data_IF_770131728367
#
_entry.id   IF_770131728367
#
_cell.length_a   1.000
_cell.length_b   1.000
_cell.length_c   1.000
_cell.angle_alpha   90.00
_cell.angle_beta   90.00
_cell.angle_gamma   90.00
#
_symmetry.space_group_name_H-M   'P 1'
#
loop_
_entity.id
_entity.type
_entity.pdbx_description
1 polymer ?
#
# COMPACT_ATOMS: atom_id res chain seq x y z
N UNK A 1 -5.04 -16.90 5.24
CA UNK A 1 -3.30 -16.80 4.90
C UNK A 1 -3.12 -16.71 3.11
N UNK A 2 -3.12 -15.72 2.97
CA UNK A 2 -2.98 -15.42 1.60
C UNK A 2 -1.65 -15.66 1.08
N UNK A 3 -2.09 -16.68 0.31
CA UNK A 3 -0.72 -17.67 -0.62
C UNK A 3 0.15 -16.22 -1.48
N UNK A 4 1.05 -15.96 -1.00
CA UNK A 4 2.22 -14.95 -1.61
C UNK A 4 2.34 -15.12 -3.14
N UNK A 5 2.25 -16.64 -3.59
CA UNK A 5 2.25 -17.12 -5.23
C UNK A 5 1.31 -16.53 -5.91
N UNK A 6 -0.05 -15.80 -5.37
CA UNK A 6 -1.38 -15.47 -6.13
C UNK A 6 -1.50 -14.13 -6.20
N UNK A 7 -0.65 -13.20 -5.40
CA UNK A 7 -0.53 -11.89 -5.51
C UNK A 7 0.80 -11.17 -6.53
N UNK A 8 0.15 -10.67 -7.63
CA UNK A 8 1.20 -9.73 -8.59
C UNK A 8 0.84 -8.41 -7.76
N UNK A 9 2.94 -8.56 -7.19
CA UNK A 9 3.36 -7.45 -6.52
C UNK A 9 3.62 -6.67 -7.74
N UNK A 10 3.20 -5.55 -7.97
CA UNK A 10 4.07 -4.40 -8.84
C UNK A 10 3.49 -2.72 -8.72
N UNK A 11 4.11 -1.79 -9.57
CA UNK A 11 4.25 -0.70 -9.51
C UNK A 11 2.88 0.38 -10.23
N UNK A 12 2.25 -0.19 -11.27
CA UNK A 12 1.68 0.70 -11.75
C UNK A 12 0.37 0.27 -12.38
N UNK A 13 -0.28 1.02 -13.22
CA UNK A 13 -1.55 0.90 -13.69
C UNK A 13 -1.19 -0.75 -15.18
N UNK A 14 -0.01 -0.44 -15.46
CA UNK A 14 0.12 -1.60 -16.51
C UNK A 14 0.66 -2.73 -16.22
N UNK A 15 1.51 -3.15 -14.78
CA UNK A 15 1.78 -3.89 -14.05
C UNK A 15 0.46 -4.70 -13.55
N UNK A 16 -0.29 -4.01 -13.12
CA UNK A 16 -1.94 -4.59 -12.71
C UNK A 16 -2.78 -5.38 -13.69
N UNK A 17 -2.59 -4.34 -15.17
CA UNK A 17 -3.37 -5.19 -15.99
C UNK A 17 -2.23 -6.68 -16.74
N UNK A 18 -1.07 -6.27 -16.41
CA UNK A 18 -0.47 -7.88 -16.69
C UNK A 18 -0.51 -8.88 -15.86
N UNK A 19 -0.69 -8.66 -14.62
CA UNK A 19 -0.97 -9.51 -13.52
C UNK A 19 -2.32 -10.03 -14.09
N UNK A 20 -3.35 -9.34 -14.26
CA UNK A 20 -4.53 -10.05 -14.40
C UNK A 20 -4.33 -10.51 -15.79
N UNK A 21 -3.61 -10.33 -16.68
CA UNK A 21 -3.84 -11.41 -18.05
C UNK A 21 -2.82 -12.54 -17.66
N UNK A 22 -1.77 -12.64 -16.80
CA UNK A 22 -1.10 -13.29 -16.26
C UNK A 22 -1.81 -15.06 -15.38
N UNK A 23 -3.36 -14.04 -15.26
CA UNK A 23 -4.24 -14.91 -14.45
C UNK A 23 -3.91 -14.51 -12.75
N UNK A 24 -3.29 -13.61 -12.23
CA UNK A 24 -3.29 -13.42 -10.68
C UNK A 24 -4.43 -13.18 -10.41
N UNK A 25 -5.23 -13.62 -8.95
CA UNK A 25 -5.84 -13.14 -8.36
C UNK A 25 -6.35 -12.04 -7.45
N UNK A 26 -5.00 -10.99 -7.04
CA UNK A 26 -5.24 -10.03 -6.48
C UNK A 26 -3.97 -9.05 -7.28
N UNK A 27 -3.75 -8.15 -6.58
CA UNK A 27 -2.73 -7.48 -7.39
C UNK A 27 -2.27 -6.06 -6.02
N UNK A 28 -1.05 -6.51 -5.28
CA UNK A 28 -0.71 -5.63 -4.27
C UNK A 28 0.28 -4.55 -4.49
N UNK A 29 -0.50 -2.67 -4.21
CA UNK A 29 0.20 -2.11 -4.20
C UNK A 29 1.15 -1.51 -2.89
N UNK A 30 2.42 -2.08 -3.12
CA UNK A 30 3.30 -2.23 -2.26
C UNK A 30 4.10 -0.63 -1.79
N UNK A 31 4.24 -0.04 -0.59
CA UNK A 31 4.40 1.30 -0.53
C UNK A 31 5.88 1.51 -0.79
N UNK A 32 7.03 0.34 -0.68
CA UNK A 32 8.32 0.70 -0.88
C UNK A 32 8.83 0.88 -2.67
N UNK A 33 7.53 -0.11 -3.16
CA UNK A 33 7.69 0.64 -4.92
C UNK A 33 7.25 1.67 -5.11
N UNK A 34 6.04 1.81 -4.57
CA UNK A 34 5.51 3.64 -4.93
C UNK A 34 6.34 4.36 -4.39
N UNK A 35 7.32 4.23 -3.22
CA UNK A 35 8.32 5.29 -3.04
C UNK A 35 9.14 5.47 -3.80
N UNK A 36 9.68 3.90 -4.28
CA UNK A 36 10.50 3.93 -5.50
C UNK A 36 10.84 4.59 -6.53
N UNK A 37 9.55 4.04 -7.23
CA UNK A 37 9.19 4.15 -8.69
C UNK A 37 8.35 5.19 -8.96
N UNK A 38 7.59 5.77 -8.18
CA UNK A 38 6.72 7.18 -8.45
C UNK A 38 7.28 8.02 -8.15
N UNK A 39 8.27 8.38 -7.04
CA UNK A 39 8.57 9.74 -5.75
C UNK A 39 10.11 9.43 -6.09
N UNK A 40 10.77 8.84 -6.47
CA UNK A 40 12.57 8.49 -6.57
C UNK A 40 13.07 8.33 -4.98
N UNK A 41 12.19 7.93 -3.83
CA UNK A 41 12.77 8.52 -2.61
C UNK A 41 13.17 6.82 -1.95
N UNK A 42 13.62 6.36 -1.24
CA UNK A 42 13.75 5.49 -0.12
C UNK A 42 11.98 5.46 0.53
N UNK A 43 11.80 4.19 1.13
CA UNK A 43 10.95 3.83 1.77
C UNK A 43 11.09 3.83 3.47
N UNK A 44 10.81 5.27 3.72
CA UNK A 44 10.62 5.41 5.36
C UNK A 44 9.84 6.72 5.42
N UNK A 45 8.75 6.50 5.21
CA UNK A 45 7.47 7.02 5.76
C UNK A 45 7.69 8.63 4.87
N UNK A 46 8.11 9.04 3.74
CA UNK A 46 8.22 9.98 3.33
C UNK A 46 6.93 10.17 2.54
N UNK A 47 6.60 9.19 1.88
CA UNK A 47 5.10 8.76 0.83
C UNK A 47 3.92 9.11 1.56
N UNK A 48 3.15 10.38 0.79
CA UNK A 48 2.18 10.73 1.73
C UNK A 48 0.76 10.09 1.48
N UNK A 49 0.07 10.49 2.14
CA UNK A 49 -1.78 9.53 1.81
C UNK A 49 -2.37 10.35 -0.19
N UNK A 50 -1.90 11.39 0.04
CA UNK A 50 -2.26 11.81 -1.58
C UNK A 50 -1.34 10.51 -2.64
N UNK A 51 -0.31 10.84 -2.34
CA UNK A 51 0.57 10.22 -3.31
C UNK A 51 -0.19 8.34 -3.58
N UNK A 52 -0.45 7.69 -2.78
CA UNK A 52 -0.74 6.51 -2.49
C UNK A 52 -2.35 6.38 -2.97
N UNK A 53 -3.04 7.29 -2.76
CA UNK A 53 -4.81 7.61 -3.39
C UNK A 53 -4.51 7.29 -4.70
N UNK A 54 -3.74 8.54 -5.05
CA UNK A 54 -4.10 8.97 -6.09
C UNK A 54 -3.27 7.74 -7.48
N UNK A 55 -2.39 7.39 -6.85
CA UNK A 55 -1.88 5.58 -7.43
C UNK A 55 -2.71 4.80 -7.25
N UNK A 56 -3.16 4.30 -6.28
CA UNK A 56 -4.28 3.59 -6.59
C UNK A 56 -5.18 3.66 -6.83
N UNK A 57 -5.74 4.66 -7.13
CA UNK A 57 -7.12 5.04 -8.63
C UNK A 57 -6.85 4.34 -9.32
N UNK A 58 -5.31 5.18 -10.04
CA UNK A 58 -4.54 4.35 -11.18
C UNK A 58 -5.00 2.95 -11.88
N UNK A 59 -4.15 2.52 -10.70
CA UNK A 59 -4.48 1.35 -10.61
C UNK A 59 -5.68 0.05 -10.55
N UNK A 60 -6.86 0.86 -9.65
CA UNK A 60 -7.85 0.03 -9.57
C UNK A 60 -8.87 0.20 -10.68
N UNK A 61 -8.72 1.60 -11.44
CA UNK A 61 -9.16 1.73 -12.53
C UNK A 61 -8.84 1.13 -14.25
N UNK A 62 -7.35 0.30 -13.76
CA UNK A 62 -6.81 -0.42 -14.81
C UNK A 62 -7.01 -2.21 -14.92
N UNK A 63 -7.23 -2.03 -13.63
CA UNK A 63 -7.95 -3.84 -13.70
C UNK A 63 -9.28 -3.93 -12.84
N UNK A 64 -9.33 -5.34 -13.11
CA UNK A 64 -10.57 -5.80 -12.62
C UNK A 64 -10.62 -7.03 -11.13
N UNK A 65 -9.10 -7.41 -10.84
CA UNK A 65 -8.68 -8.09 -9.98
C UNK A 65 -8.79 -6.84 -8.98
N UNK A 66 -9.28 -8.01 -7.54
CA UNK A 66 -8.95 -7.08 -6.21
C UNK A 66 -7.64 -6.09 -5.73
N UNK A 67 -7.63 -5.28 -5.15
CA UNK A 67 -6.30 -4.45 -5.10
C UNK A 67 -6.35 -4.01 -3.57
N UNK A 68 -5.13 -4.82 -2.86
CA UNK A 68 -4.48 -4.41 -1.96
C UNK A 68 -3.38 -3.41 -1.43
N UNK A 69 -3.64 -2.28 -0.64
CA UNK A 69 -2.73 -1.33 -0.51
C UNK A 69 -2.16 -1.22 0.91
N UNK A 70 -0.55 -0.90 0.35
CA UNK A 70 -0.54 -0.76 1.24
C UNK A 70 -0.53 1.18 2.03
N UNK A 71 -0.72 1.23 3.16
CA UNK A 71 -0.68 2.19 3.93
C UNK A 71 0.19 3.11 4.88
N UNK A 72 1.86 2.23 4.63
CA UNK A 72 2.53 2.45 6.11
C UNK A 72 1.69 3.04 7.43
N UNK A 73 1.73 3.71 7.88
CA UNK A 73 1.04 3.78 9.22
C UNK A 73 0.04 4.36 9.67
N UNK A 74 -0.72 4.75 8.28
CA UNK A 74 -1.60 5.26 8.33
C UNK A 74 -1.70 6.78 7.99
N UNK A 75 -0.61 7.41 7.68
CA UNK A 75 -0.33 8.80 7.36
C UNK A 75 -0.52 9.44 8.72
N UNK A 76 -0.58 9.58 9.76
CA UNK A 76 -0.70 10.56 10.59
C UNK A 76 -0.81 9.77 12.31
N UNK A 77 -2.31 10.34 12.89
CA UNK A 77 -2.33 9.74 13.99
C UNK A 77 -3.73 8.32 13.82
N UNK A 78 -4.35 7.87 15.04
CA UNK A 78 -5.83 7.24 14.87
C UNK A 78 -7.25 8.25 13.92
N UNK A 79 -7.23 9.41 13.92
CA UNK A 79 -7.89 10.07 12.80
C UNK A 79 -7.74 10.38 11.67
N UNK A 80 -6.24 10.69 11.17
CA UNK A 80 -5.71 10.60 9.89
C UNK A 80 -5.87 8.90 9.49
N UNK A 81 -5.75 8.00 10.15
CA UNK A 81 -5.74 6.52 9.59
C UNK A 81 -7.18 6.26 8.83
N UNK A 82 -8.12 6.63 9.94
CA UNK A 82 -9.47 6.66 9.90
C UNK A 82 -9.87 7.38 8.25
N UNK A 83 -9.49 8.39 8.66
CA UNK A 83 -9.44 9.02 7.05
C UNK A 83 -8.81 8.48 6.04
N UNK A 84 -7.74 7.97 6.42
CA UNK A 84 -7.04 7.26 5.09
C UNK A 84 -7.67 6.10 4.57
N UNK A 85 -8.24 5.73 5.44
CA UNK A 85 -8.86 4.21 5.10
C UNK A 85 -10.41 4.77 3.83
N UNK A 86 -10.91 5.97 4.31
CA UNK A 86 -12.70 6.10 3.69
C UNK A 86 -11.88 6.69 2.15
N UNK A 87 -9.99 7.31 1.74
CA UNK A 87 -10.26 7.88 1.06
C UNK A 87 -9.29 6.77 -0.22
N UNK A 88 -8.77 5.83 0.54
CA UNK A 88 -8.21 4.74 -0.36
C UNK A 88 -9.58 3.67 -0.89
N UNK A 89 -10.71 3.33 -0.12
CA UNK A 89 -11.94 2.78 -0.48
C UNK A 89 -12.58 3.34 -1.54
N UNK A 90 -12.65 5.00 -1.67
CA UNK A 90 -13.20 5.82 -2.23
C UNK A 90 -12.43 5.59 -3.77
N UNK A 91 -11.03 5.17 -3.62
CA UNK A 91 -10.08 5.36 -4.61
C UNK A 91 -10.15 3.89 -5.38
N UNK A 92 -10.97 3.24 -5.28
CA UNK A 92 -11.27 1.82 -5.10
C UNK A 92 -10.67 0.31 -4.91
N UNK A 93 -9.48 0.61 -3.64
CA UNK A 93 -8.46 -0.23 -2.95
C UNK A 93 -9.63 -1.04 -2.17
N UNK A 94 -9.84 -2.46 -2.20
CA UNK A 94 -10.38 -3.78 -1.49
C UNK A 94 -10.11 -4.08 -0.43
N UNK A 95 -8.99 -4.16 -0.42
CA UNK A 95 -8.07 -4.76 0.76
C UNK A 95 -6.81 -3.40 1.20
N UNK A 96 -6.72 -2.92 2.46
CA UNK A 96 -5.85 -1.94 2.97
C UNK A 96 -5.03 -2.71 4.36
N UNK A 97 -3.51 -2.47 3.81
CA UNK A 97 -2.80 -2.92 4.85
C UNK A 97 -2.16 -1.87 5.87
N UNK A 98 -2.34 -2.10 7.13
CA UNK A 98 -1.59 -0.82 7.70
C UNK A 98 -0.98 -1.38 8.93
N UNK A 99 0.49 -0.94 9.16
CA UNK A 99 2.11 -1.59 9.48
C UNK A 99 1.54 -1.23 11.24
N UNK A 100 2.11 -1.82 11.84
CA UNK A 100 2.20 -1.42 13.39
C UNK A 100 3.44 -0.88 13.81
N UNK A 101 4.11 -0.13 13.25
CA UNK A 101 5.05 0.46 13.05
C UNK A 101 5.17 2.00 13.56
N UNK A 102 6.12 2.53 14.58
CA UNK A 102 6.49 3.41 15.00
C UNK A 102 6.68 4.61 14.21
N UNK A 103 6.47 5.78 13.89
CA UNK A 103 6.27 7.05 12.85
C UNK A 103 7.84 7.78 13.09
N UNK A 104 8.49 7.87 12.12
CA UNK A 104 8.86 7.47 10.97
C UNK A 104 8.89 6.02 10.60
N UNK A 105 8.14 5.53 9.69
CA UNK A 105 8.35 4.17 9.51
C UNK A 105 9.20 3.38 8.74
N UNK A 106 9.96 2.43 8.60
CA UNK A 106 10.98 1.77 7.80
C UNK A 106 10.31 0.59 6.96
N UNK A 107 11.40 0.58 6.00
CA UNK A 107 11.09 -0.70 4.98
C UNK A 107 11.16 -2.20 5.62
N UNK A 108 10.32 -2.68 5.41
CA UNK A 108 10.33 -3.93 6.32
C UNK A 108 11.55 -4.94 6.19
N UNK A 109 12.69 -4.31 5.14
CA UNK A 109 14.00 -5.16 5.02
C UNK A 109 14.88 -4.69 5.92
N UNK A 110 14.65 -3.15 6.37
CA UNK A 110 15.42 -2.90 7.26
C UNK A 110 15.55 -3.11 8.76
N UNK A 111 16.82 -2.76 9.20
CA UNK A 111 17.17 -3.08 10.75
C UNK A 111 16.49 -2.21 11.36
N UNK A 112 15.86 -1.69 12.66
CA UNK A 112 15.86 -0.81 13.67
C UNK A 112 14.22 -0.54 13.43
N UNK A 113 13.47 -1.40 13.28
CA UNK A 113 12.13 -1.13 13.42
C UNK A 113 11.38 -0.86 14.75
N UNK A 114 10.65 -0.07 15.40
CA UNK A 114 10.23 0.05 16.32
C UNK A 114 8.22 -0.34 16.01
N UNK A 115 7.98 -1.05 17.03
CA UNK A 115 6.08 -0.94 16.90
C UNK A 115 5.68 -0.69 17.99
N UNK A 116 4.52 -0.20 18.27
CA UNK A 116 3.45 0.47 18.90
C UNK A 116 2.94 -1.08 19.89
N UNK A 117 2.40 -1.20 21.13
CA UNK A 117 1.90 -1.94 21.49
C UNK A 117 0.05 -2.18 20.72
N UNK A 118 -0.16 -3.61 20.77
CA UNK A 118 -1.20 -3.42 20.52
C UNK A 118 -2.74 -3.04 20.53
N UNK A 119 -2.76 -2.63 22.05
CA UNK A 119 -3.56 -1.67 22.75
C UNK A 119 -3.19 -0.66 21.65
N UNK A 120 -2.37 0.20 21.01
CA UNK A 120 -2.06 1.20 20.34
C UNK A 120 -2.78 1.16 18.81
N UNK A 121 -2.90 0.41 18.42
CA UNK A 121 -3.09 -0.38 16.69
C UNK A 121 -4.59 -0.50 17.23
#
# INVERSE_FOLDING_TARGET
MFDEASEGADVDALAARIAELAGFESFFVAGSQVSAFLLGVPDNGIMGLRDVVDHARHVASSTNIPIFVDTDTGFGNALNTYHSVQRLERAGADCIQIEDQLSPKRCGHFQGKEVIANSEM
#
